data_IF_942569077545
#
_entry.id   IF_942569077545
#
_cell.length_a   1.000
_cell.length_b   1.000
_cell.length_c   1.000
_cell.angle_alpha   90.00
_cell.angle_beta   90.00
_cell.angle_gamma   90.00
#
_symmetry.space_group_name_H-M   'P 1'
#
loop_
_entity.id
_entity.type
_entity.pdbx_description
1 polymer ?
#
# COMPACT_ATOMS: atom_id res chain seq x y z
N UNK A 1 -6.22 28.97 4.74
CA UNK A 1 -6.94 28.54 6.00
C UNK A 1 -7.86 28.12 6.05
N UNK A 2 -8.03 26.97 5.84
CA UNK A 2 -9.21 26.57 6.47
C UNK A 2 -9.15 25.46 7.18
N UNK A 3 -10.55 26.01 7.87
CA UNK A 3 -11.23 25.24 9.52
C UNK A 3 -12.04 24.85 9.60
N UNK A 4 -11.60 23.45 9.39
CA UNK A 4 -12.73 22.68 10.01
C UNK A 4 -13.21 22.15 11.49
N UNK A 5 -14.35 22.77 11.70
CA UNK A 5 -15.17 22.45 13.14
C UNK A 5 -16.29 22.05 12.74
N UNK A 6 -16.22 20.59 12.93
CA UNK A 6 -17.56 19.29 12.40
C UNK A 6 -17.51 18.98 14.23
N UNK A 7 -18.54 19.58 15.00
CA UNK A 7 -18.85 19.12 16.30
C UNK A 7 -19.46 17.17 16.35
N UNK A 8 -18.86 16.37 16.50
CA UNK A 8 -18.75 15.27 16.83
C UNK A 8 -19.30 14.85 18.11
N UNK A 9 -20.87 14.69 18.79
CA UNK A 9 -20.80 14.26 19.86
C UNK A 9 -20.16 12.65 19.98
N UNK A 10 -19.46 12.01 20.56
CA UNK A 10 -19.07 11.29 21.43
C UNK A 10 -18.78 11.25 23.05
N UNK A 11 -20.13 10.55 22.86
CA UNK A 11 -19.72 10.46 24.42
C UNK A 11 -18.21 9.78 25.28
N UNK A 12 -17.71 10.33 26.16
CA UNK A 12 -16.71 9.80 27.22
C UNK A 12 -15.78 9.20 26.72
N UNK A 13 -14.97 9.87 25.80
CA UNK A 13 -13.42 9.67 25.85
C UNK A 13 -12.60 11.02 25.85
N UNK A 14 -11.94 10.73 27.47
CA UNK A 14 -11.22 11.79 27.34
C UNK A 14 -10.60 12.17 26.38
N UNK A 15 -10.85 13.29 25.73
CA UNK A 15 -9.60 13.97 24.79
C UNK A 15 -8.60 14.38 24.85
N UNK A 16 -7.46 13.47 25.01
CA UNK A 16 -6.17 13.83 25.20
C UNK A 16 -5.99 14.61 24.03
N UNK A 17 -5.94 15.92 24.55
CA UNK A 17 -5.85 17.10 23.45
C UNK A 17 -4.15 16.80 22.68
N UNK A 18 -4.22 16.74 21.38
CA UNK A 18 -2.76 16.63 20.70
C UNK A 18 -1.84 17.92 21.44
N UNK A 19 -0.89 17.58 21.78
CA UNK A 19 -0.04 18.37 21.92
C UNK A 19 1.01 18.78 20.46
N UNK A 20 0.50 20.07 20.25
CA UNK A 20 0.54 20.29 18.61
C UNK A 20 2.04 20.87 19.15
N UNK A 21 3.43 20.25 18.71
CA UNK A 21 4.89 20.74 19.00
C UNK A 21 5.27 21.80 17.30
N UNK A 22 4.97 22.84 17.49
CA UNK A 22 5.62 23.56 16.12
C UNK A 22 7.01 23.49 15.71
N UNK A 23 7.75 22.59 15.12
CA UNK A 23 8.77 22.83 15.08
C UNK A 23 9.07 24.20 13.91
N UNK A 24 10.20 25.12 14.45
CA UNK A 24 10.21 26.37 13.76
C UNK A 24 11.39 26.14 12.99
N UNK A 25 12.61 24.88 13.02
CA UNK A 25 13.91 24.80 12.32
C UNK A 25 14.06 23.82 12.19
N UNK A 26 14.02 22.76 10.53
CA UNK A 26 14.57 21.49 10.93
C UNK A 26 15.44 21.64 10.41
N UNK A 27 16.02 20.18 10.57
CA UNK A 27 17.23 19.46 9.93
C UNK A 27 17.50 19.72 8.29
N UNK A 28 18.17 20.91 8.04
CA UNK A 28 18.35 20.73 6.54
C UNK A 28 19.68 19.94 6.05
N UNK A 29 19.91 19.04 5.04
CA UNK A 29 20.53 18.50 4.38
C UNK A 29 20.87 19.07 3.33
N UNK A 30 22.23 19.78 3.24
CA UNK A 30 22.87 20.67 2.21
C UNK A 30 23.22 20.25 0.85
N UNK A 31 22.52 19.71 0.39
CA UNK A 31 22.85 18.80 -0.85
C UNK A 31 23.04 19.93 -2.39
N UNK A 32 24.46 20.00 -2.83
CA UNK A 32 24.60 20.33 -4.14
C UNK A 32 23.69 19.95 -5.21
N UNK A 33 23.48 21.41 -5.53
CA UNK A 33 22.17 21.45 -6.38
C UNK A 33 20.64 21.00 -6.07
N UNK A 34 19.87 21.50 -6.60
CA UNK A 34 18.17 21.24 -7.18
C UNK A 34 17.86 20.51 -7.81
N UNK A 35 16.92 19.30 -7.73
CA UNK A 35 16.06 19.01 -9.08
C UNK A 35 15.22 19.92 -9.37
N UNK A 36 15.16 20.16 -11.10
CA UNK A 36 14.29 20.47 -11.43
C UNK A 36 13.06 20.44 -11.11
N UNK A 37 11.99 21.17 -11.02
CA UNK A 37 10.77 21.31 -10.88
C UNK A 37 9.86 20.77 -12.49
N UNK A 38 10.15 20.39 -13.03
CA UNK A 38 9.24 19.46 -14.13
C UNK A 38 8.90 18.04 -13.81
N UNK A 39 7.73 17.46 -14.69
CA UNK A 39 6.69 16.49 -14.85
C UNK A 39 7.85 15.51 -16.09
N UNK A 40 8.57 15.10 -16.18
CA UNK A 40 8.55 14.02 -16.94
C UNK A 40 8.15 12.96 -17.16
N UNK A 41 7.30 12.39 -18.50
CA UNK A 41 6.80 11.25 -18.64
C UNK A 41 7.83 10.16 -18.73
N UNK A 42 7.85 9.42 -18.23
CA UNK A 42 8.45 7.95 -18.08
C UNK A 42 8.13 7.40 -18.80
N UNK A 43 9.15 6.55 -19.61
CA UNK A 43 8.88 5.50 -20.49
C UNK A 43 7.95 4.66 -20.11
N UNK A 44 7.03 3.60 -20.96
CA UNK A 44 6.46 2.16 -20.79
C UNK A 44 7.57 1.44 -19.99
N UNK A 45 7.89 0.58 -19.42
CA UNK A 45 8.88 -0.35 -18.97
C UNK A 45 7.92 -1.51 -19.66
N UNK A 46 8.65 -2.74 -19.88
CA UNK A 46 8.37 -4.24 -20.64
C UNK A 46 7.47 -4.99 -19.70
N UNK A 47 8.15 -4.89 -18.48
CA UNK A 47 7.94 -5.71 -17.77
C UNK A 47 7.96 -5.07 -15.94
N UNK A 48 6.59 -5.40 -14.75
CA UNK A 48 6.41 -5.32 -14.05
C UNK A 48 6.56 -6.08 -13.00
N UNK A 49 7.46 -5.77 -11.49
CA UNK A 49 7.25 -7.01 -10.75
C UNK A 49 7.09 -6.42 -9.66
N UNK A 50 6.74 -7.56 -9.03
CA UNK A 50 6.39 -7.59 -7.33
C UNK A 50 7.40 -8.26 -6.46
N UNK A 51 8.10 -7.56 -5.47
CA UNK A 51 9.00 -7.79 -5.05
C UNK A 51 9.10 -8.41 -3.56
N UNK A 52 8.76 -9.83 -2.82
CA UNK A 52 8.47 -10.00 -1.66
C UNK A 52 9.29 -9.19 -0.89
N UNK A 53 10.68 -9.10 -0.47
CA UNK A 53 11.37 -8.53 0.49
C UNK A 53 11.31 -6.69 0.68
N UNK A 54 10.29 -6.18 -0.37
CA UNK A 54 10.05 -4.36 0.39
C UNK A 54 8.98 -4.76 0.96
N UNK A 55 8.70 -5.57 1.16
CA UNK A 55 7.35 -5.77 2.48
C UNK A 55 7.66 -6.52 3.97
N UNK A 56 7.92 -5.84 4.55
CA UNK A 56 8.82 -6.45 6.17
C UNK A 56 7.45 -6.99 6.96
N UNK A 57 7.83 -8.33 7.50
CA UNK A 57 6.86 -8.92 8.24
C UNK A 57 6.15 -9.37 7.83
N UNK A 58 5.89 -10.27 6.51
CA UNK A 58 5.12 -10.89 5.70
C UNK A 58 5.82 -12.52 5.42
N UNK A 59 4.88 -13.51 5.32
CA UNK A 59 5.54 -14.39 4.65
C UNK A 59 5.16 -14.70 3.32
N UNK A 60 5.50 -14.76 2.06
CA UNK A 60 4.86 -14.66 1.07
C UNK A 60 4.81 -15.96 0.29
N UNK A 61 2.97 -16.06 -0.26
CA UNK A 61 1.83 -17.10 -0.70
C UNK A 61 2.02 -16.72 -1.62
N UNK A 62 2.26 -17.21 -3.09
CA UNK A 62 2.47 -16.44 -4.11
C UNK A 62 0.80 -17.38 -4.85
N UNK A 63 0.03 -17.02 -5.51
CA UNK A 63 -1.47 -16.95 -5.69
C UNK A 63 -1.28 -17.38 -7.25
N UNK A 64 -0.67 -16.76 -7.82
CA UNK A 64 -0.88 -16.77 -9.25
C UNK A 64 0.12 -17.54 -10.46
N UNK A 65 -0.25 -18.26 -11.18
CA UNK A 65 0.47 -18.98 -11.85
C UNK A 65 0.98 -18.23 -13.20
N UNK A 66 1.90 -18.82 -13.45
CA UNK A 66 2.83 -18.92 -14.79
C UNK A 66 2.07 -18.90 -15.74
N UNK A 67 2.16 -18.11 -16.53
CA UNK A 67 1.15 -18.04 -18.20
C UNK A 67 -0.79 -17.43 -17.67
N UNK A 68 -0.48 -16.93 -16.22
CA UNK A 68 -1.87 -16.27 -16.17
C UNK A 68 -2.33 -15.24 -16.76
N UNK A 69 -3.40 -15.19 -16.74
CA UNK A 69 -3.47 -13.48 -17.10
C UNK A 69 -4.44 -12.55 -16.14
N UNK A 70 -4.30 -11.47 -15.78
CA UNK A 70 -4.18 -10.39 -14.56
C UNK A 70 -4.50 -9.68 -14.97
N UNK A 71 -5.44 -8.82 -14.30
CA UNK A 71 -5.50 -7.44 -14.65
C UNK A 71 -5.27 -6.52 -12.97
N UNK A 72 -4.94 -4.82 -13.49
CA UNK A 72 -4.21 -4.23 -12.79
C UNK A 72 -5.51 -4.38 -11.40
N UNK A 73 -4.82 -5.03 -10.20
CA UNK A 73 -5.49 -5.14 -9.06
C UNK A 73 -5.63 -6.81 -8.66
N UNK A 74 -5.55 -7.40 -9.83
CA UNK A 74 -5.81 -9.08 -9.28
C UNK A 74 -4.57 -9.24 -8.48
N UNK A 75 -4.96 -10.50 -7.68
CA UNK A 75 -4.02 -10.78 -6.01
C UNK A 75 -3.28 -11.88 -7.27
N UNK A 76 -1.95 -11.37 -6.67
CA UNK A 76 -0.66 -12.10 -7.34
C UNK A 76 -0.11 -13.15 -5.99
N UNK A 77 -0.15 -12.19 -4.62
CA UNK A 77 0.61 -13.00 -3.26
C UNK A 77 -0.35 -12.73 -2.07
N UNK A 78 -0.28 -13.06 -1.53
CA UNK A 78 -0.68 -13.02 -0.21
C UNK A 78 0.18 -13.30 1.19
N UNK A 79 -0.38 -12.62 2.41
CA UNK A 79 0.35 -12.91 3.31
C UNK A 79 0.40 -14.62 3.60
N UNK A 80 1.25 -15.30 3.95
CA UNK A 80 0.48 -17.11 4.40
C UNK A 80 0.01 -16.73 5.75
N UNK A 81 0.69 -16.22 6.94
CA UNK A 81 0.42 -16.14 8.46
C UNK A 81 -1.62 -15.39 8.25
N UNK A 82 -1.27 -14.18 7.70
CA UNK A 82 -2.37 -13.13 7.10
C UNK A 82 -3.34 -13.18 6.11
N UNK A 83 -3.80 -14.05 5.83
CA UNK A 83 -4.69 -14.54 4.28
C UNK A 83 -5.05 -13.20 3.61
N UNK A 84 -5.79 -12.61 4.62
CA UNK A 84 -6.33 -11.16 4.42
C UNK A 84 -5.57 -10.11 3.60
N UNK A 85 -4.21 -10.15 4.08
CA UNK A 85 -3.32 -9.07 3.52
C UNK A 85 -3.01 -9.07 2.03
N UNK A 86 -3.26 -8.93 0.79
CA UNK A 86 -3.48 -9.28 -0.36
C UNK A 86 -2.02 -7.96 -1.13
N UNK A 87 -1.74 -8.78 -2.16
CA UNK A 87 -0.82 -8.07 -3.13
C UNK A 87 -1.27 -8.31 -4.36
N UNK A 88 -1.74 -7.22 -4.96
CA UNK A 88 -1.75 -6.92 -6.11
C UNK A 88 -0.98 -6.51 -7.51
N UNK A 89 -1.93 -7.01 -8.49
CA UNK A 89 -1.02 -6.47 -9.94
C UNK A 89 -0.76 -5.09 -10.18
N UNK A 90 0.15 -4.12 -10.39
CA UNK A 90 0.36 -2.93 -11.00
C UNK A 90 -0.22 -2.57 -12.10
N UNK A 91 -0.42 -3.51 -12.64
CA UNK A 91 -0.71 -3.95 -14.36
C UNK A 91 -1.66 -4.88 -14.64
N UNK A 92 -2.06 -4.72 -15.99
CA UNK A 92 -3.08 -6.14 -16.40
C UNK A 92 -1.86 -6.65 -17.42
N UNK A 93 -1.86 -7.80 -17.82
CA UNK A 93 -0.97 -8.68 -18.34
C UNK A 93 -0.89 -10.43 -18.17
N UNK A 94 -0.23 -10.66 -18.58
CA UNK A 94 0.59 -12.29 -18.59
C UNK A 94 1.12 -12.22 -17.11
N UNK A 95 1.13 -12.80 -16.60
CA UNK A 95 2.33 -13.31 -15.46
C UNK A 95 3.16 -14.26 -16.17
N UNK A 96 4.43 -13.63 -16.10
CA UNK A 96 5.84 -14.49 -17.19
C UNK A 96 6.53 -15.30 -15.95
N UNK A 97 6.87 -14.72 -15.34
CA UNK A 97 7.42 -15.56 -13.96
C UNK A 97 7.02 -15.39 -12.66
N UNK A 98 8.03 -16.59 -12.01
CA UNK A 98 7.87 -16.45 -10.60
C UNK A 98 9.10 -17.28 -10.42
N UNK A 99 10.40 -15.92 -9.51
CA UNK A 99 11.48 -16.17 -9.69
C UNK A 99 11.80 -16.74 -8.33
N UNK A 100 12.25 -17.95 -8.22
CA UNK A 100 12.69 -18.32 -6.80
C UNK A 100 14.16 -18.24 -6.28
N UNK A 101 14.56 -18.24 -5.32
CA UNK A 101 15.97 -18.34 -4.92
C UNK A 101 16.02 -19.74 -3.93
N UNK A 102 17.44 -19.45 -3.17
CA UNK A 102 17.45 -21.01 -1.88
C UNK A 102 16.51 -20.76 -0.95
N UNK A 103 16.49 -22.46 -0.94
CA UNK A 103 14.98 -22.96 -0.45
C UNK A 103 13.69 -22.20 -0.30
N UNK A 104 13.36 -22.05 -1.66
CA UNK A 104 12.63 -22.07 -2.58
C UNK A 104 11.52 -20.65 -1.81
N UNK A 105 12.52 -19.56 -1.45
CA UNK A 105 12.24 -17.96 -1.27
C UNK A 105 11.89 -17.94 -2.54
N UNK A 106 10.37 -16.81 -2.70
CA UNK A 106 9.77 -16.03 -3.25
C UNK A 106 10.89 -14.89 -3.77
N UNK A 107 11.57 -14.58 -4.99
CA UNK A 107 12.37 -12.94 -4.90
C UNK A 107 11.53 -12.28 -5.58
N UNK A 108 10.58 -12.63 -6.90
CA UNK A 108 9.68 -11.91 -6.94
C UNK A 108 8.72 -12.44 -8.39
N UNK A 109 7.60 -11.74 -8.67
CA UNK A 109 6.50 -12.18 -9.50
C UNK A 109 6.40 -11.32 -10.84
N UNK A 110 6.64 -11.81 -11.57
CA UNK A 110 7.03 -10.99 -13.01
C UNK A 110 5.74 -10.25 -13.46
N UNK A 111 5.04 -9.64 -14.37
CA UNK A 111 4.36 -9.80 -15.11
C UNK A 111 4.52 -8.75 -16.54
N UNK A 112 4.21 -9.22 -17.64
CA UNK A 112 4.37 -8.32 -18.87
C UNK A 112 3.04 -7.23 -19.19
N UNK A 113 3.40 -6.46 -19.04
CA UNK A 113 1.65 -5.55 -19.52
C UNK A 113 1.30 -5.68 -20.36
N UNK A 114 -0.43 -5.76 -20.71
CA UNK A 114 -0.97 -5.24 -21.68
C UNK A 114 -0.99 -3.91 -22.60
N UNK A 115 -1.14 -4.08 -23.76
CA UNK A 115 -1.00 -2.70 -24.59
C UNK A 115 -1.95 -1.53 -24.12
N UNK A 116 -3.07 -2.51 -23.52
CA UNK A 116 -4.40 -1.57 -22.77
C UNK A 116 -4.63 -2.07 -21.33
N UNK A 117 -4.40 -1.33 -20.42
CA UNK A 117 -4.36 -1.84 -19.05
C UNK A 117 -5.87 -2.13 -18.11
N UNK A 118 -6.25 -3.11 -18.33
CA UNK A 118 -7.68 -3.11 -17.38
C UNK A 118 -7.06 -3.26 -15.69
N UNK A 119 -8.33 -2.46 -15.42
CA UNK A 119 -8.52 -2.80 -13.92
C UNK A 119 -9.61 -3.41 -13.24
N UNK A 120 -9.32 -4.11 -11.54
CA UNK A 120 -10.85 -4.78 -11.19
C UNK A 120 -11.17 -3.47 -10.66
N UNK A 121 -12.54 -3.81 -10.88
CA UNK A 121 -13.54 -2.78 -10.42
C UNK A 121 -13.75 -2.84 -8.81
N UNK A 122 -13.01 -2.55 -7.99
CA UNK A 122 -13.63 -2.49 -6.36
C UNK A 122 -15.36 -1.85 -6.17
N UNK A 123 -15.59 -1.15 -6.85
CA UNK A 123 -16.78 -0.50 -6.29
C UNK A 123 -16.75 1.16 -5.94
N UNK A 124 -17.76 2.29 -6.53
CA UNK A 124 -17.13 3.05 -6.05
C UNK A 124 -18.31 3.28 -4.40
N UNK A 125 -17.08 3.97 -3.47
CA UNK A 125 -18.06 4.04 -1.97
C UNK A 125 -17.98 5.77 -1.70
N UNK A 126 -18.91 6.13 -1.18
CA UNK A 126 -18.76 7.48 -0.34
C UNK A 126 -17.74 7.28 0.94
N UNK A 127 -16.86 7.78 0.93
CA UNK A 127 -16.17 7.77 2.24
C UNK A 127 -15.93 8.30 3.29
N UNK A 128 -17.15 9.50 3.48
CA UNK A 128 -17.42 10.19 4.24
C UNK A 128 -18.41 9.10 5.25
N UNK A 129 -19.29 8.61 4.76
CA UNK A 129 -20.25 7.11 5.45
C UNK A 129 -19.79 6.19 5.95
N UNK A 130 -18.91 5.38 5.33
CA UNK A 130 -17.95 4.33 5.81
C UNK A 130 -17.65 4.41 7.37
N UNK A 131 -17.86 3.25 7.60
CA UNK A 131 -16.90 3.20 8.92
C UNK A 131 -15.61 2.42 9.10
N UNK A 132 -14.86 2.69 10.43
CA UNK A 132 -13.46 2.33 9.90
C UNK A 132 -13.39 0.91 9.78
N UNK A 133 -14.51 0.15 10.24
CA UNK A 133 -14.46 -1.53 9.54
C UNK A 133 -14.52 -1.69 8.26
N UNK A 134 -15.46 -0.61 7.80
CA UNK A 134 -15.95 -0.83 6.37
C UNK A 134 -14.52 -0.50 5.45
N UNK A 135 -14.11 0.69 5.92
CA UNK A 135 -12.46 1.05 5.40
C UNK A 135 -11.83 0.25 5.61
N UNK A 136 -11.31 -0.22 6.70
CA UNK A 136 -10.51 -1.43 6.43
C UNK A 136 -10.66 -2.92 5.88
N UNK A 137 -11.72 -3.11 5.29
CA UNK A 137 -11.91 -4.39 4.39
C UNK A 137 -11.80 -3.67 2.59
N UNK A 138 -12.11 -2.57 2.43
CA UNK A 138 -12.16 -2.13 1.42
C UNK A 138 -10.61 -2.18 1.34
N UNK A 139 -9.62 -1.53 2.08
CA UNK A 139 -8.27 -1.53 1.64
C UNK A 139 -7.36 -2.63 1.36
N UNK A 140 -8.03 -4.18 2.44
CA UNK A 140 -7.58 -4.90 2.59
C UNK A 140 -7.97 -5.75 0.78
N UNK A 141 -9.45 -5.62 0.69
CA UNK A 141 -10.09 -6.30 -0.95
C UNK A 141 -8.96 -5.86 -1.73
N UNK A 142 -8.48 -4.28 -2.07
CA UNK A 142 -8.26 -3.66 -3.37
C UNK A 142 -6.61 -3.72 -2.95
N UNK A 143 -5.94 -5.10 -2.13
CA UNK A 143 -4.63 -5.00 -2.23
C UNK A 143 -3.48 -4.02 -1.30
N UNK A 144 -4.47 -2.77 -0.96
CA UNK A 144 -3.77 -1.18 -0.44
C UNK A 144 -3.59 -1.67 0.81
N UNK A 145 -3.79 -2.29 1.61
CA UNK A 145 -3.13 -2.43 2.75
C UNK A 145 -1.57 -2.73 3.08
N UNK A 146 -0.97 -3.37 2.33
CA UNK A 146 0.84 -3.53 2.35
C UNK A 146 1.16 -2.66 2.72
N UNK A 147 0.52 -1.02 2.19
CA UNK A 147 1.38 -0.10 1.90
C UNK A 147 1.36 1.37 3.80
N UNK A 148 0.50 0.31 4.67
CA UNK A 148 0.62 0.70 5.95
C UNK A 148 1.07 0.10 6.85
N UNK A 149 2.20 0.78 6.99
CA UNK A 149 3.48 0.53 7.62
C UNK A 149 2.95 0.63 9.48
N UNK A 150 3.77 -0.20 10.03
CA UNK A 150 3.47 -0.59 11.73
C UNK A 150 5.14 -0.01 12.17
N UNK A 151 4.98 1.01 12.91
CA UNK A 151 6.42 1.85 13.37
C UNK A 151 6.43 1.39 15.13
N UNK A 152 8.08 1.09 15.20
CA UNK A 152 9.03 1.54 14.72
C UNK A 152 9.50 0.65 13.48
N UNK A 153 9.40 -0.38 13.28
CA UNK A 153 9.90 -1.74 12.50
C UNK A 153 9.63 -1.75 10.97
N UNK A 154 8.92 -0.97 10.24
CA UNK A 154 8.33 -0.50 9.26
C UNK A 154 8.09 -2.13 8.63
N UNK A 155 7.19 -2.45 9.72
CA UNK A 155 6.27 -3.77 9.00
C UNK A 155 4.56 -3.92 8.79
N UNK A 156 4.49 -4.38 7.71
CA UNK A 156 3.20 -4.24 6.76
C UNK A 156 2.61 -4.45 8.56
N UNK A 157 1.73 -3.58 8.56
CA UNK A 157 0.67 -3.58 9.97
C UNK A 157 -0.98 -4.63 9.90
N UNK A 158 -0.25 -5.13 11.34
CA UNK A 158 -1.77 -6.38 11.28
C UNK A 158 -3.22 -5.66 11.43
N UNK A 159 -3.64 -6.47 10.87
CA UNK A 159 -5.19 -5.80 10.28
C UNK A 159 -6.03 -5.70 11.78
N UNK A 160 -5.86 -6.59 12.56
CA UNK A 160 -6.64 -6.65 13.99
C UNK A 160 -5.98 -5.57 15.21
N UNK A 161 -5.01 -5.29 14.55
CA UNK A 161 -4.52 -4.32 15.31
C UNK A 161 -5.34 -3.07 15.76
N UNK A 162 -5.26 -2.11 16.63
CA UNK A 162 -5.81 -0.97 16.72
C UNK A 162 -4.54 0.13 16.98
N UNK A 163 -4.44 1.06 15.95
CA UNK A 163 -3.31 1.34 15.98
C UNK A 163 -3.39 2.99 17.36
N UNK A 164 -2.50 3.19 18.10
CA UNK A 164 -2.79 4.58 18.44
C UNK A 164 -2.53 5.70 18.06
N UNK A 165 -1.68 6.10 17.24
CA UNK A 165 -1.81 7.23 16.05
C UNK A 165 -1.51 6.73 14.84
N UNK A 166 -2.04 7.48 13.62
CA UNK A 166 -2.17 7.42 11.88
C UNK A 166 -1.18 8.55 11.99
N UNK A 167 0.25 8.47 11.14
CA UNK A 167 1.12 9.32 10.89
C UNK A 167 0.69 9.27 9.04
N UNK A 168 0.61 10.44 8.79
CA UNK A 168 0.37 10.43 7.01
C UNK A 168 1.50 11.56 6.87
N UNK A 169 2.29 11.12 5.57
CA UNK A 169 3.57 12.14 4.67
C UNK A 169 2.71 12.51 3.94
N UNK A 170 2.70 13.61 3.61
CA UNK A 170 2.41 13.94 2.29
C UNK A 170 3.09 15.15 1.90
#
# INVERSE_FOLDING_TARGET
MFTFAGKLHINNFSCIMANVIKIKKGLDINLKGKASDVLLNGGKSDSYAIVPDYYNGIVPKVVAKVGEKVKAGSVLMIDKNRPEIKFVSPVSGEVTAVNRGEKRKVLSIVVKPDAQIEYEEFGKKNVASLQGAEVKEVLLNAGMWPFIKQRPYDIVAAPLDTPRDIFVSA
#
